data_IF_798699277117
#
_entry.id   IF_798699277117
#
_cell.length_a   1.000
_cell.length_b   1.000
_cell.length_c   1.000
_cell.angle_alpha   90.00
_cell.angle_beta   90.00
_cell.angle_gamma   90.00
#
_symmetry.space_group_name_H-M   'P 1'
#
loop_
_entity.id
_entity.type
_entity.pdbx_description
1 polymer ?
#
# COMPACT_ATOMS: atom_id res chain seq x y z
N UNK A 1 3.06 -12.26 6.95
CA UNK A 1 2.52 -10.62 6.94
C UNK A 1 3.32 -9.99 6.01
N UNK A 2 2.59 -9.51 4.66
CA UNK A 2 3.23 -9.06 3.72
C UNK A 2 2.28 -8.07 2.66
N UNK A 3 1.32 -7.64 3.33
CA UNK A 3 0.96 -6.42 2.65
C UNK A 3 1.27 -5.14 2.83
N UNK A 4 1.75 -4.34 3.60
CA UNK A 4 2.21 -3.03 3.61
C UNK A 4 3.14 -2.80 2.91
N UNK A 5 3.87 -3.55 2.28
CA UNK A 5 4.96 -3.25 0.92
C UNK A 5 4.56 -3.01 -0.01
N UNK A 6 3.45 -3.87 -0.70
CA UNK A 6 2.79 -4.06 -1.74
C UNK A 6 1.83 -2.83 -2.11
N UNK A 7 1.32 -2.17 -0.87
CA UNK A 7 0.62 -1.09 -1.31
C UNK A 7 1.37 0.11 -1.20
N UNK A 8 2.45 0.01 -0.31
CA UNK A 8 3.40 1.38 -0.72
C UNK A 8 3.86 1.30 -1.76
N UNK A 9 4.40 0.47 -2.88
CA UNK A 9 4.65 0.34 -3.88
C UNK A 9 3.79 0.23 -5.19
N UNK A 10 2.43 0.20 -4.68
CA UNK A 10 0.99 0.00 -5.61
C UNK A 10 1.40 1.88 -5.94
N UNK A 11 1.87 2.76 -4.66
CA UNK A 11 0.89 3.91 -4.42
C UNK A 11 2.10 4.90 -4.60
N UNK A 12 3.21 4.48 -4.66
CA UNK A 12 4.77 4.71 -5.42
C UNK A 12 4.73 4.93 -6.65
N UNK A 13 4.15 3.92 -7.31
CA UNK A 13 4.31 3.41 -9.03
C UNK A 13 2.87 4.29 -9.32
N UNK A 14 1.79 4.27 -8.72
CA UNK A 14 0.88 5.36 -9.51
C UNK A 14 0.93 6.93 -9.06
N UNK A 15 1.90 7.54 -7.82
CA UNK A 15 2.23 8.72 -7.97
C UNK A 15 3.61 8.95 -8.60
N UNK A 16 4.42 8.02 -9.14
CA UNK A 16 4.95 8.49 -10.27
C UNK A 16 4.31 8.55 -11.63
N UNK A 17 3.19 7.80 -11.53
CA UNK A 17 2.69 8.14 -13.06
C UNK A 17 2.03 9.17 -13.09
N UNK A 18 1.62 9.17 -12.39
CA UNK A 18 0.66 10.87 -11.97
C UNK A 18 1.42 12.06 -12.04
N UNK A 19 2.25 12.13 -10.95
CA UNK A 19 3.25 13.54 -11.24
C UNK A 19 4.13 12.98 -12.47
N UNK A 20 4.40 11.86 -13.40
CA UNK A 20 4.87 12.13 -15.22
C UNK A 20 3.79 12.88 -15.35
N UNK A 21 2.54 12.80 -15.48
CA UNK A 21 1.47 13.39 -16.54
C UNK A 21 1.22 14.87 -16.14
N UNK A 22 1.24 14.28 -14.54
CA UNK A 22 1.22 16.11 -14.12
C UNK A 22 2.05 17.48 -14.55
N UNK A 23 3.29 16.90 -14.41
CA UNK A 23 4.40 17.41 -14.83
C UNK A 23 4.68 17.99 -16.18
N UNK A 24 4.17 16.99 -16.82
CA UNK A 24 4.40 17.34 -18.27
C UNK A 24 3.04 17.72 -19.31
N UNK A 25 2.42 18.02 -18.02
CA UNK A 25 1.04 18.90 -17.95
C UNK A 25 1.03 20.17 -17.19
N UNK A 26 1.83 20.41 -16.44
CA UNK A 26 1.84 21.69 -15.90
C UNK A 26 3.43 22.66 -16.44
N UNK A 27 2.99 23.48 -17.20
CA UNK A 27 3.28 24.98 -17.81
C UNK A 27 4.90 25.02 -17.29
N UNK A 28 5.67 25.23 -17.14
CA UNK A 28 7.28 25.76 -16.36
C UNK A 28 7.02 27.22 -15.31
N UNK A 29 7.37 27.22 -14.56
CA UNK A 29 7.56 28.02 -13.27
C UNK A 29 8.54 28.94 -14.02
N UNK A 30 7.90 30.12 -14.43
CA UNK A 30 8.53 31.31 -14.92
C UNK A 30 8.01 32.52 -14.94
N UNK A 31 8.90 33.62 -14.32
CA UNK A 31 8.53 34.78 -13.96
C UNK A 31 7.95 35.53 -15.53
N UNK A 32 8.82 35.34 -16.32
CA UNK A 32 8.18 35.58 -17.89
C UNK A 32 6.84 34.86 -18.37
N UNK A 33 6.00 34.15 -17.51
CA UNK A 33 4.83 33.49 -17.95
C UNK A 33 4.05 34.63 -16.91
N UNK A 34 4.18 35.03 -15.62
CA UNK A 34 3.53 35.92 -15.09
C UNK A 34 3.23 37.02 -15.78
N UNK A 35 4.65 37.54 -16.66
CA UNK A 35 4.12 38.70 -17.11
C UNK A 35 3.44 38.82 -18.39
N UNK A 36 3.79 38.01 -19.19
CA UNK A 36 3.19 37.13 -20.44
C UNK A 36 1.26 36.75 -20.16
N UNK A 37 1.11 36.22 -19.03
CA UNK A 37 0.09 35.64 -18.56
C UNK A 37 -0.83 36.44 -18.15
N UNK A 38 -0.13 37.97 -17.49
CA UNK A 38 -0.87 39.02 -17.11
C UNK A 38 -1.37 40.23 -18.45
N UNK A 39 -0.69 39.89 -19.38
CA UNK A 39 -1.06 40.37 -20.69
C UNK A 39 -2.40 39.64 -21.63
N UNK A 40 -1.66 38.06 -21.62
CA UNK A 40 -1.96 37.91 -22.40
C UNK A 40 -3.33 36.85 -21.49
N UNK A 41 -3.78 36.64 -20.34
CA UNK A 41 -4.82 36.08 -19.52
C UNK A 41 -6.08 37.18 -19.78
N UNK A 42 -5.90 38.75 -20.04
CA UNK A 42 -7.26 39.13 -19.80
C UNK A 42 -7.63 39.13 -21.64
N UNK A 43 -6.91 38.97 -22.69
CA UNK A 43 -7.01 39.01 -24.13
C UNK A 43 -7.71 37.46 -24.39
N UNK A 44 -6.87 36.43 -23.90
CA UNK A 44 -7.18 34.96 -23.60
C UNK A 44 -8.65 34.51 -23.03
N UNK A 45 -8.53 35.23 -21.73
CA UNK A 45 -10.10 34.67 -21.30
C UNK A 45 -11.16 35.19 -22.08
N UNK A 46 -11.17 36.60 -22.67
CA UNK A 46 -12.06 37.09 -23.26
C UNK A 46 -11.93 36.07 -24.38
N UNK A 47 -11.91 35.34 -25.24
CA UNK A 47 -11.17 34.20 -26.89
C UNK A 47 -11.81 33.62 -25.84
N UNK A 48 -11.17 32.89 -25.04
CA UNK A 48 -11.24 31.32 -23.89
C UNK A 48 -13.18 31.22 -23.55
N UNK A 49 -13.80 32.57 -23.09
CA UNK A 49 -14.91 32.34 -22.88
C UNK A 49 -15.99 32.65 -23.73
N UNK A 50 -15.56 33.08 -24.89
CA UNK A 50 -16.10 32.81 -26.08
C UNK A 50 -16.46 31.13 -26.71
N UNK A 51 -14.94 30.80 -26.72
CA UNK A 51 -14.80 29.29 -27.09
C UNK A 51 -15.04 28.56 -26.79
N UNK A 52 -15.14 28.60 -25.46
CA UNK A 52 -15.52 28.25 -24.18
C UNK A 52 -16.69 27.79 -23.88
N UNK A 53 -17.81 28.68 -24.31
CA UNK A 53 -18.97 29.09 -24.13
C UNK A 53 -19.96 28.09 -25.12
N UNK A 54 -19.18 28.51 -26.88
CA UNK A 54 -19.50 27.33 -27.86
C UNK A 54 -18.86 26.11 -27.56
N UNK A 55 -17.86 25.56 -27.28
CA UNK A 55 -17.11 24.20 -26.76
C UNK A 55 -17.73 23.39 -25.62
N UNK A 56 -17.90 24.06 -24.47
CA UNK A 56 -18.76 23.39 -23.32
C UNK A 56 -19.62 22.76 -23.72
N UNK A 57 -20.95 23.22 -24.61
CA UNK A 57 -21.78 22.28 -24.92
C UNK A 57 -21.31 20.95 -25.62
N UNK A 58 -20.27 21.17 -26.47
CA UNK A 58 -20.14 20.00 -26.87
C UNK A 58 -18.93 19.11 -25.79
N UNK A 59 -18.09 19.60 -24.91
CA UNK A 59 -17.23 19.13 -24.16
C UNK A 59 -18.10 18.24 -22.94
N UNK A 60 -19.73 19.07 -22.19
CA UNK A 60 -20.40 18.83 -21.33
C UNK A 60 -21.16 17.48 -22.11
N UNK A 61 -21.49 17.62 -23.01
CA UNK A 61 -22.01 16.29 -23.39
C UNK A 61 -20.80 15.33 -23.17
N UNK A 62 -19.75 15.12 -24.05
CA UNK A 62 -18.73 14.43 -24.26
C UNK A 62 -18.59 14.01 -22.70
N UNK A 63 -18.17 14.51 -21.82
CA UNK A 63 -18.11 14.49 -20.31
C UNK A 63 -19.09 14.07 -19.81
N UNK A 64 -20.55 14.07 -20.39
CA UNK A 64 -21.84 13.42 -19.26
C UNK A 64 -21.67 12.26 -19.97
N UNK A 65 -21.28 11.53 -21.16
CA UNK A 65 -21.05 10.77 -21.83
C UNK A 65 -20.14 9.63 -21.36
N UNK A 66 -18.54 10.35 -21.39
CA UNK A 66 -17.39 9.60 -19.98
C UNK A 66 -17.77 8.91 -18.71
N UNK A 67 -18.77 10.04 -18.07
CA UNK A 67 -19.22 10.33 -16.99
C UNK A 67 -20.13 8.76 -16.59
N UNK A 68 -21.30 8.49 -17.87
CA UNK A 68 -22.28 7.81 -17.72
C UNK A 68 -21.46 6.37 -18.17
N UNK A 69 -20.59 6.07 -19.07
CA UNK A 69 -19.60 4.99 -19.29
C UNK A 69 -18.89 4.49 -18.20
N UNK A 70 -18.03 5.64 -17.62
CA UNK A 70 -17.26 5.11 -16.11
C UNK A 70 -17.97 4.79 -15.21
N UNK A 71 -19.53 5.66 -14.46
CA UNK A 71 -20.39 4.77 -13.87
C UNK A 71 -20.85 3.20 -14.01
N UNK A 72 -21.14 2.84 -15.49
CA UNK A 72 -21.48 1.84 -15.66
C UNK A 72 -20.78 0.96 -15.54
N UNK A 73 -19.18 1.05 -15.60
CA UNK A 73 -17.61 0.07 -15.24
C UNK A 73 -17.91 0.13 -13.90
N UNK A 74 -17.80 1.33 -13.23
CA UNK A 74 -17.53 1.17 -11.66
C UNK A 74 -18.63 0.50 -11.32
N UNK A 75 -19.46 1.03 -11.26
CA UNK A 75 -20.62 -0.54 -10.98
C UNK A 75 -20.58 -1.98 -11.06
N UNK A 76 -20.48 -2.09 -12.50
CA UNK A 76 -19.69 -3.44 -12.45
C UNK A 76 -18.72 -3.68 -11.88
N UNK A 77 -17.14 -2.98 -11.69
CA UNK A 77 -16.10 -3.21 -11.05
C UNK A 77 -16.99 -3.33 -9.49
N UNK A 78 -17.52 -2.57 -8.77
CA UNK A 78 -17.57 -2.78 -7.66
C UNK A 78 -18.77 -3.75 -7.09
N UNK A 79 -19.69 -4.13 -8.17
CA UNK A 79 -20.43 -5.61 -8.12
C UNK A 79 -19.31 -6.85 -8.08
N UNK A 80 -18.74 -7.22 -9.13
CA UNK A 80 -17.70 -8.16 -9.42
C UNK A 80 -16.95 -8.12 -7.95
N UNK A 81 -16.53 -7.16 -7.40
CA UNK A 81 -15.61 -6.70 -6.07
C UNK A 81 -16.37 -7.33 -4.98
N UNK A 82 -17.81 -6.92 -4.95
CA UNK A 82 -18.27 -7.31 -3.45
C UNK A 82 -18.55 -8.83 -3.37
N UNK A 83 -18.96 -9.36 -4.83
CA UNK A 83 -19.35 -10.45 -5.09
C UNK A 83 -17.82 -11.48 -3.98
N UNK A 84 -16.78 -10.79 -5.09
CA UNK A 84 -15.11 -11.37 -4.62
C UNK A 84 -14.96 -11.53 -3.46
N UNK A 85 -14.92 -9.88 -2.82
CA UNK A 85 -15.33 -9.50 -1.33
C UNK A 85 -15.36 -10.20 -0.31
N UNK A 86 -16.91 -11.05 -0.86
CA UNK A 86 -17.52 -11.88 0.51
C UNK A 86 -17.13 -13.82 0.11
N UNK A 87 -16.17 -13.75 -0.79
CA UNK A 87 -15.38 -15.01 -1.06
C UNK A 87 -14.67 -15.11 -0.16
N UNK A 88 -14.09 -13.45 -0.21
CA UNK A 88 -12.44 -13.53 0.33
C UNK A 88 -12.38 -13.34 1.82
N UNK A 89 -13.99 -12.86 2.41
CA UNK A 89 -14.11 -13.02 4.08
C UNK A 89 -14.53 -14.05 4.31
N UNK A 90 -14.90 -15.01 3.73
CA UNK A 90 -15.48 -16.36 4.04
C UNK A 90 -14.16 -16.95 4.15
N UNK A 91 -13.19 -16.95 3.58
CA UNK A 91 -11.85 -17.80 3.38
C UNK A 91 -11.37 -17.27 4.37
N UNK A 92 -10.65 -16.09 4.89
CA UNK A 92 -10.33 -15.19 5.70
C UNK A 92 -11.03 -15.70 7.13
N UNK A 93 -12.16 -15.76 7.70
CA UNK A 93 -13.16 -16.58 8.48
C UNK A 93 -12.45 -17.65 8.80
N UNK A 94 -12.69 -18.83 7.70
CA UNK A 94 -11.96 -20.03 8.13
C UNK A 94 -10.45 -20.21 8.32
N UNK A 95 -9.74 -19.38 7.66
CA UNK A 95 -7.79 -19.04 7.73
C UNK A 95 -8.04 -19.03 9.21
N UNK A 96 -8.66 -17.77 9.36
CA UNK A 96 -8.40 -17.15 11.00
C UNK A 96 -8.58 -17.85 12.24
N UNK A 97 -9.84 -18.91 11.90
CA UNK A 97 -10.46 -19.70 12.86
C UNK A 97 -9.29 -20.99 13.21
N UNK A 98 -8.83 -21.57 12.05
CA UNK A 98 -7.67 -22.84 11.73
C UNK A 98 -6.33 -22.37 12.58
N UNK A 99 -6.13 -20.64 12.45
CA UNK A 99 -4.59 -20.35 13.03
C UNK A 99 -5.19 -20.04 14.43
N UNK A 100 -6.58 -19.89 14.92
CA UNK A 100 -6.84 -19.79 16.14
C UNK A 100 -6.93 -21.10 16.71
N UNK A 101 -7.15 -21.89 15.92
CA UNK A 101 -7.04 -23.22 16.82
C UNK A 101 -6.18 -23.82 16.61
N UNK A 102 -4.96 -24.00 15.57
CA UNK A 102 -3.76 -24.27 15.85
C UNK A 102 -2.97 -23.52 16.99
N UNK A 103 -3.14 -22.28 17.59
CA UNK A 103 -2.53 -21.44 18.35
C UNK A 103 -2.79 -21.56 19.46
N UNK A 104 -4.46 -22.02 19.96
CA UNK A 104 -5.13 -22.36 21.06
C UNK A 104 -4.09 -24.08 21.61
N UNK A 105 -4.30 -24.70 20.04
CA UNK A 105 -3.38 -26.17 20.70
C UNK A 105 -2.14 -26.20 20.74
N UNK A 106 -1.70 -25.48 19.89
CA UNK A 106 -0.03 -25.10 20.49
C UNK A 106 0.34 -24.56 21.87
N UNK A 107 -0.51 -23.75 22.54
CA UNK A 107 -0.58 -22.72 23.97
C UNK A 107 -1.13 -24.64 24.90
N UNK A 108 -2.44 -24.60 24.05
CA UNK A 108 -2.76 -26.31 25.51
C UNK A 108 -1.59 -27.34 25.86
N UNK A 109 -0.74 -27.37 24.80
CA UNK A 109 0.28 -28.62 24.64
C UNK A 109 1.54 -28.11 25.11
N UNK A 110 2.29 -26.70 24.83
CA UNK A 110 2.70 -25.47 25.92
C UNK A 110 3.03 -26.11 27.34
N UNK A 111 1.22 -25.51 27.55
CA UNK A 111 0.73 -25.89 29.11
C UNK A 111 0.94 -26.94 29.78
N UNK A 112 0.50 -28.10 28.70
CA UNK A 112 0.64 -29.74 29.19
C UNK A 112 2.08 -30.48 28.94
N UNK A 113 2.70 -29.80 28.44
CA UNK A 113 4.22 -30.72 27.97
C UNK A 113 5.43 -29.86 28.77
N UNK A 114 5.18 -29.08 29.85
CA UNK A 114 6.08 -28.46 30.25
C UNK A 114 6.20 -28.48 31.84
N UNK A 115 6.23 -29.63 32.40
CA UNK A 115 6.11 -30.41 33.23
C UNK A 115 6.88 -31.37 33.89
N UNK A 116 7.83 -32.13 33.44
CA UNK A 116 8.55 -33.33 33.41
C UNK A 116 9.10 -33.95 32.06
N UNK A 117 9.96 -33.67 31.71
CA UNK A 117 11.30 -33.88 30.92
C UNK A 117 12.54 -32.95 31.29
N UNK A 118 12.96 -33.08 32.42
CA UNK A 118 14.54 -33.14 32.43
C UNK A 118 15.06 -34.16 32.54
N UNK A 119 16.14 -33.89 31.09
CA UNK A 119 16.85 -34.70 30.18
C UNK A 119 17.68 -35.25 31.27
N UNK A 120 18.45 -36.51 31.62
CA UNK A 120 19.11 -36.92 32.34
C UNK A 120 19.83 -37.94 31.07
N UNK A 121 21.42 -37.69 30.71
CA UNK A 121 22.44 -38.43 30.48
C UNK A 121 22.96 -38.19 28.79
N UNK A 122 23.95 -37.29 28.14
CA UNK A 122 25.56 -38.35 27.71
C UNK A 122 26.56 -37.07 27.76
N UNK A 123 27.49 -37.28 28.41
CA UNK A 123 28.35 -37.97 28.29
C UNK A 123 29.77 -38.36 27.59
N UNK A 124 30.44 -37.39 27.63
CA UNK A 124 31.83 -37.03 27.04
C UNK A 124 32.95 -35.94 27.80
N UNK A 125 33.12 -36.25 28.99
CA UNK A 125 34.71 -36.57 29.00
C UNK A 125 35.86 -35.39 28.72
N UNK A 126 36.73 -35.23 29.55
CA UNK A 126 38.58 -35.08 29.24
C UNK A 126 38.61 -33.37 29.35
N UNK A 127 39.06 -32.75 30.11
CA UNK A 127 40.39 -33.29 30.29
C UNK A 127 40.86 -31.57 30.21
N UNK A 128 41.49 -30.56 31.48
CA UNK A 128 42.40 -29.59 31.23
C UNK A 128 42.53 -28.44 32.52
N UNK A 129 43.03 -28.91 33.45
CA UNK A 129 43.69 -27.99 34.37
C UNK A 129 43.40 -26.72 35.20
N UNK A 130 42.81 -26.48 35.97
CA UNK A 130 43.09 -25.69 37.24
C UNK A 130 44.30 -26.06 37.76
N UNK A 131 45.37 -24.63 37.45
CA UNK A 131 46.34 -24.25 38.19
C UNK A 131 46.96 -23.12 37.47
N UNK A 132 46.93 -21.84 38.24
CA UNK A 132 47.59 -21.35 38.92
C UNK A 132 47.77 -19.90 39.08
N UNK A 133 47.09 -19.33 40.30
CA UNK A 133 47.96 -18.20 40.67
C UNK A 133 48.62 -17.05 40.24
N UNK A 134 48.79 -16.04 40.69
CA UNK A 134 48.86 -14.63 40.73
C UNK A 134 48.62 -13.97 39.60
N UNK A 135 48.25 -12.45 39.66
CA UNK A 135 49.32 -11.52 39.80
C UNK A 135 48.17 -10.03 40.21
N UNK A 136 48.71 -9.65 41.46
CA UNK A 136 48.20 -8.11 42.05
C UNK A 136 49.40 -7.18 40.94
N UNK A 137 49.11 -5.81 40.93
CA UNK A 137 49.93 -4.29 41.05
C UNK A 137 49.73 -4.26 39.39
N UNK A 138 49.28 -3.04 38.97
CA UNK A 138 48.70 -1.79 38.57
C UNK A 138 47.89 -0.76 38.21
#
# INVERSE_FOLDING_TARGET
MAKSGSTFLALLTGAAIGAGLGMLYAPESGEETRRKLGENARRTQDDLNKRYRETSSNLSTRAKKAKSDFELRLEETLSSASYKADEILSSLESKLEELRKQNSKFQKDRSEGNGSKSTASSGKSKKGVADSADNAVG
#
